data_IF_804832857705
#
_entry.id   IF_804832857705
#
_cell.length_a   1.000
_cell.length_b   1.000
_cell.length_c   1.000
_cell.angle_alpha   90.00
_cell.angle_beta   90.00
_cell.angle_gamma   90.00
#
_symmetry.space_group_name_H-M   'P 1'
#
loop_
_entity.id
_entity.type
_entity.pdbx_description
1 polymer ?
#
# COMPACT_ATOMS: atom_id res chain seq x y z
N UNK A 1 39.69 -19.40 16.18
CA UNK A 1 40.29 -18.84 14.40
C UNK A 1 39.62 -17.93 14.02
N UNK A 2 40.58 -16.87 13.47
CA UNK A 2 40.01 -15.70 12.59
C UNK A 2 38.40 -16.33 12.01
N UNK A 3 37.55 -15.79 11.71
CA UNK A 3 36.57 -16.19 10.62
C UNK A 3 36.74 -15.80 9.38
N UNK A 4 36.30 -17.06 8.52
CA UNK A 4 36.61 -16.42 7.28
C UNK A 4 35.93 -15.37 6.54
N UNK A 5 36.57 -14.74 4.98
CA UNK A 5 35.05 -13.60 4.83
C UNK A 5 34.04 -14.79 4.36
N UNK A 6 34.02 -15.76 3.78
CA UNK A 6 32.39 -16.65 3.75
C UNK A 6 31.94 -17.07 4.38
N UNK A 7 32.04 -17.20 6.18
CA UNK A 7 31.45 -17.15 7.18
C UNK A 7 31.04 -15.68 7.45
N UNK A 8 31.35 -14.35 7.53
CA UNK A 8 30.90 -13.53 7.56
C UNK A 8 30.51 -12.98 6.88
N UNK A 9 30.11 -12.93 5.26
CA UNK A 9 29.19 -13.05 4.41
C UNK A 9 27.93 -13.78 4.83
N UNK A 10 27.60 -14.83 5.13
CA UNK A 10 27.03 -15.89 5.79
C UNK A 10 25.91 -14.80 6.59
N UNK A 11 26.83 -15.08 8.02
CA UNK A 11 26.63 -14.21 9.22
C UNK A 11 25.62 -13.00 8.77
N UNK A 12 26.48 -11.82 7.83
CA UNK A 12 25.81 -10.65 7.80
C UNK A 12 24.56 -10.64 7.07
N UNK A 13 24.74 -11.78 6.22
CA UNK A 13 23.14 -12.16 5.14
C UNK A 13 22.18 -12.70 6.05
N UNK A 14 22.76 -13.37 7.08
CA UNK A 14 21.41 -13.96 8.01
C UNK A 14 20.83 -12.88 9.12
N UNK A 15 21.85 -12.06 9.50
CA UNK A 15 21.56 -11.27 10.54
C UNK A 15 20.43 -10.59 10.71
N UNK A 16 19.54 -10.97 12.11
CA UNK A 16 18.84 -9.69 12.43
C UNK A 16 19.39 -8.38 12.87
N UNK A 17 18.64 -7.22 13.14
CA UNK A 17 19.17 -5.98 13.73
C UNK A 17 20.32 -6.61 14.47
N UNK A 18 20.09 -7.18 15.70
CA UNK A 18 20.38 -7.20 16.79
C UNK A 18 22.16 -7.72 16.69
N UNK A 19 22.24 -8.44 15.78
CA UNK A 19 23.39 -9.30 15.63
C UNK A 19 24.24 -8.59 14.40
N UNK A 20 23.48 -8.02 13.30
CA UNK A 20 24.30 -6.89 13.15
C UNK A 20 25.30 -6.25 13.60
N UNK A 21 24.28 -5.42 14.43
CA UNK A 21 25.06 -3.93 15.30
C UNK A 21 26.11 -5.13 16.09
N UNK A 22 25.90 -6.29 16.62
CA UNK A 22 26.83 -7.15 16.94
C UNK A 22 28.20 -7.26 16.38
N UNK A 23 28.24 -7.98 14.99
CA UNK A 23 28.81 -8.15 14.08
C UNK A 23 29.84 -6.84 13.54
N UNK A 24 29.12 -5.60 13.18
CA UNK A 24 29.64 -4.84 13.34
C UNK A 24 30.66 -4.11 13.91
N UNK A 25 30.53 -4.32 15.42
CA UNK A 25 31.15 -3.40 16.53
C UNK A 25 32.66 -4.60 16.25
N UNK A 26 32.12 -5.64 16.21
CA UNK A 26 32.88 -6.89 16.53
C UNK A 26 34.06 -6.85 15.09
N UNK A 27 33.47 -6.24 13.80
CA UNK A 27 34.28 -6.50 12.73
C UNK A 27 34.97 -5.02 12.52
N UNK A 28 34.94 -4.37 13.09
CA UNK A 28 35.03 -2.48 12.86
C UNK A 28 36.70 -2.30 12.72
N UNK A 29 37.41 -3.14 13.19
CA UNK A 29 38.58 -3.41 13.18
C UNK A 29 39.25 -3.84 12.04
N UNK A 30 38.19 -4.56 11.31
CA UNK A 30 39.03 -6.07 10.70
C UNK A 30 39.29 -5.09 9.00
N UNK A 31 40.39 -4.91 8.83
CA UNK A 31 40.78 -4.24 7.48
C UNK A 31 40.77 -4.69 5.79
N UNK A 32 40.36 -6.22 6.15
CA UNK A 32 40.00 -6.89 4.79
C UNK A 32 38.99 -6.09 4.22
N UNK A 33 39.36 -5.74 2.97
CA UNK A 33 38.16 -5.15 1.87
C UNK A 33 36.80 -6.01 1.62
N UNK A 34 37.00 -6.96 1.71
CA UNK A 34 35.80 -7.85 1.74
C UNK A 34 35.02 -7.88 2.50
N UNK A 35 35.41 -7.64 3.93
CA UNK A 35 34.85 -7.28 5.06
C UNK A 35 33.57 -6.28 5.20
N UNK A 36 34.69 -5.01 5.15
CA UNK A 36 34.25 -3.89 4.82
C UNK A 36 32.98 -3.86 3.83
N UNK A 37 33.34 -3.94 2.91
CA UNK A 37 31.96 -4.70 1.38
C UNK A 37 30.87 -5.06 2.26
N UNK A 38 31.05 -6.50 3.09
CA UNK A 38 29.90 -7.00 3.34
C UNK A 38 29.52 -5.81 4.34
N UNK A 39 29.91 -5.75 5.04
CA UNK A 39 29.27 -5.07 6.50
C UNK A 39 28.73 -3.45 6.03
N UNK A 40 29.56 -2.92 4.33
CA UNK A 40 28.68 -1.82 3.97
C UNK A 40 27.57 -2.76 3.16
N UNK A 41 27.34 -3.57 2.53
CA UNK A 41 26.08 -4.18 2.23
C UNK A 41 25.34 -4.56 3.15
N UNK A 42 25.23 -4.91 4.48
CA UNK A 42 24.36 -5.00 5.39
C UNK A 42 23.66 -3.71 6.12
N UNK A 43 24.50 -3.12 5.74
CA UNK A 43 24.26 -1.26 6.61
C UNK A 43 23.31 -0.76 5.39
N UNK A 44 23.48 -1.20 4.31
CA UNK A 44 22.23 -0.33 3.01
C UNK A 44 20.90 -1.04 3.33
N UNK A 45 20.83 -2.46 3.76
CA UNK A 45 20.17 -3.36 3.95
C UNK A 45 19.09 -2.74 4.54
N UNK A 46 19.71 -2.80 6.30
CA UNK A 46 19.30 -2.26 7.32
C UNK A 46 18.54 -0.49 6.96
N UNK A 47 19.46 0.28 6.66
CA UNK A 47 19.18 1.79 6.37
C UNK A 47 17.69 1.67 5.39
N UNK A 48 17.57 0.67 4.26
CA UNK A 48 16.50 0.53 3.27
C UNK A 48 15.28 0.24 4.36
N UNK A 49 15.51 -0.75 5.27
CA UNK A 49 14.07 -1.71 6.05
C UNK A 49 13.83 -0.50 7.32
N UNK A 50 14.49 0.22 7.60
CA UNK A 50 14.46 1.69 8.39
C UNK A 50 13.74 2.67 7.29
N UNK A 51 14.02 3.03 6.06
CA UNK A 51 13.44 3.89 5.19
C UNK A 51 11.82 3.75 5.03
N UNK A 52 12.09 2.30 4.67
CA UNK A 52 10.82 1.70 4.61
C UNK A 52 9.71 1.99 5.39
N UNK A 53 10.35 1.64 6.73
CA UNK A 53 9.17 1.56 7.94
C UNK A 53 8.54 2.70 8.85
N UNK A 54 9.62 3.91 7.71
CA UNK A 54 9.15 5.50 8.45
C UNK A 54 8.79 5.94 7.18
N UNK A 55 8.63 5.27 5.91
CA UNK A 55 7.63 5.58 4.90
C UNK A 55 6.10 5.20 5.19
N UNK A 56 6.42 4.06 5.69
CA UNK A 56 4.88 3.60 5.87
C UNK A 56 4.06 3.72 6.96
N UNK A 57 4.94 4.05 8.22
CA UNK A 57 4.46 5.29 9.63
C UNK A 57 4.04 6.07 8.85
N UNK A 58 4.75 6.99 8.18
CA UNK A 58 4.63 8.20 7.49
C UNK A 58 2.84 8.06 6.80
N UNK A 59 2.47 6.95 5.86
CA UNK A 59 1.65 7.02 5.54
C UNK A 59 0.32 6.65 5.95
N UNK A 60 0.36 5.63 7.22
CA UNK A 60 -0.45 5.68 8.37
C UNK A 60 -0.83 6.53 9.15
N UNK A 61 -0.07 7.70 9.56
CA UNK A 61 0.03 8.57 10.50
C UNK A 61 -1.02 9.69 9.65
N UNK A 62 -0.41 9.66 8.44
CA UNK A 62 -1.39 11.15 7.44
C UNK A 62 -2.62 10.55 7.11
N UNK A 63 -2.84 9.19 7.04
CA UNK A 63 -4.00 9.03 7.20
C UNK A 63 -5.19 8.78 8.28
N UNK A 64 -4.43 8.56 9.04
CA UNK A 64 -5.04 8.51 10.76
C UNK A 64 -5.38 10.52 10.70
N UNK A 65 -4.69 11.30 10.40
CA UNK A 65 -4.44 12.65 11.10
C UNK A 65 -5.85 13.50 10.06
N UNK A 66 -6.40 12.73 8.83
CA UNK A 66 -7.11 12.93 7.92
C UNK A 66 -8.56 12.48 8.17
N UNK A 67 -8.29 11.51 8.90
CA UNK A 67 -9.90 10.94 9.53
C UNK A 67 -9.76 11.09 10.96
N UNK A 68 -9.20 12.43 11.26
CA UNK A 68 -9.64 12.65 12.58
C UNK A 68 -9.65 11.41 13.66
N UNK A 69 -8.84 10.26 13.33
CA UNK A 69 -8.50 8.98 14.09
C UNK A 69 -9.36 8.19 14.11
N UNK A 70 -10.52 8.75 13.10
CA UNK A 70 -11.53 7.50 12.87
C UNK A 70 -11.39 6.60 11.67
N UNK A 71 -12.11 5.71 10.81
CA UNK A 71 -12.12 5.13 9.96
C UNK A 71 -12.18 5.82 8.74
N UNK A 72 -11.55 5.49 7.69
CA UNK A 72 -11.52 5.64 7.06
C UNK A 72 -11.20 4.78 5.86
N UNK A 73 -12.00 5.08 4.60
CA UNK A 73 -11.92 4.21 3.24
C UNK A 73 -11.08 5.16 2.77
N UNK A 74 -9.83 4.43 2.03
CA UNK A 74 -9.58 4.73 0.46
C UNK A 74 -9.79 4.16 -0.57
N UNK A 75 -9.56 5.07 -1.72
CA UNK A 75 -10.55 4.89 -2.67
C UNK A 75 -9.60 4.84 -4.07
N UNK A 76 -9.46 4.52 -5.06
CA UNK A 76 -8.10 4.62 -6.13
C UNK A 76 -9.19 4.07 -7.55
N UNK A 77 -8.93 4.56 -8.66
CA UNK A 77 -9.55 3.94 -9.94
C UNK A 77 -8.26 3.73 -10.82
N UNK A 78 -8.66 2.44 -11.36
CA UNK A 78 -8.21 1.68 -12.24
C UNK A 78 -8.68 1.47 -13.50
N UNK A 79 -7.98 1.87 -15.00
CA UNK A 79 -8.71 1.59 -16.46
C UNK A 79 -9.44 2.87 -16.85
N UNK A 80 -9.09 4.45 -16.15
CA UNK A 80 -9.55 5.23 -16.99
C UNK A 80 -8.70 5.77 -18.60
N UNK A 81 -7.70 5.50 -18.16
CA UNK A 81 -6.82 5.72 -19.82
C UNK A 81 -6.87 4.91 -21.09
N UNK A 82 -6.68 3.36 -20.38
CA UNK A 82 -7.01 2.39 -21.68
C UNK A 82 -8.13 2.42 -22.30
N UNK A 83 -7.81 2.08 -23.94
CA UNK A 83 -9.16 2.27 -24.79
C UNK A 83 -9.80 0.91 -24.79
N UNK A 84 -9.45 0.18 -23.32
CA UNK A 84 -10.99 -1.37 -23.79
C UNK A 84 -10.62 -1.79 -21.98
N UNK A 85 -11.76 -2.53 -21.77
CA UNK A 85 -12.05 -3.20 -20.59
C UNK A 85 -12.85 -2.04 -19.60
N UNK A 86 -13.55 -2.91 -18.44
CA UNK A 86 -13.89 -1.98 -17.52
C UNK A 86 -12.97 -0.92 -16.51
N UNK A 87 -13.53 0.35 -15.83
CA UNK A 87 -13.19 0.93 -15.27
C UNK A 87 -13.57 -0.04 -14.00
N UNK A 88 -12.50 0.13 -12.76
CA UNK A 88 -12.35 -0.81 -11.22
C UNK A 88 -12.16 0.78 -10.73
N UNK A 89 -13.09 0.78 -9.67
CA UNK A 89 -12.47 1.30 -8.27
C UNK A 89 -12.50 0.41 -7.61
N UNK A 90 -11.20 0.21 -6.38
CA UNK A 90 -11.14 -0.63 -5.00
C UNK A 90 -11.42 0.34 -4.03
N UNK A 91 -11.79 -0.33 -2.86
CA UNK A 91 -11.98 0.52 -2.02
C UNK A 91 -11.30 -0.70 -0.53
N UNK A 92 -10.88 0.07 0.38
CA UNK A 92 -10.19 -0.45 1.58
C UNK A 92 -10.47 0.23 2.46
N UNK A 93 -10.23 -0.16 3.51
CA UNK A 93 -10.61 0.25 5.21
C UNK A 93 -9.43 -0.43 5.83
N UNK A 94 -8.09 0.02 6.08
CA UNK A 94 -6.75 -0.95 6.97
C UNK A 94 -7.19 -0.49 8.20
N UNK A 95 -6.56 -2.24 9.25
CA UNK A 95 -6.61 -1.70 10.32
C UNK A 95 -5.49 -1.02 11.07
N UNK A 96 -4.84 -0.13 11.61
CA UNK A 96 -3.62 0.15 12.30
C UNK A 96 -2.61 -0.91 12.90
N UNK A 97 -3.22 -1.71 12.94
CA UNK A 97 -2.42 -3.31 13.16
C UNK A 97 -3.48 -4.65 13.10
N UNK A 98 -2.61 -5.17 12.18
CA UNK A 98 -1.70 -5.01 11.45
C UNK A 98 -1.31 -4.09 10.56
N UNK A 99 0.15 -3.68 9.85
CA UNK A 99 0.28 -2.95 8.88
C UNK A 99 0.46 -3.81 7.86
N UNK A 100 0.13 -3.15 6.61
CA UNK A 100 0.45 -3.71 5.35
C UNK A 100 1.55 -3.38 4.83
N UNK A 101 3.18 -4.38 5.11
CA UNK A 101 4.25 -3.76 4.48
C UNK A 101 4.20 -3.64 2.97
N UNK A 102 4.90 -3.01 2.60
CA UNK A 102 5.29 -2.57 0.94
C UNK A 102 4.28 -2.02 0.16
N UNK A 103 3.12 -1.70 0.79
CA UNK A 103 2.09 -0.69 0.06
C UNK A 103 2.49 0.30 -0.40
N UNK A 104 2.01 0.78 -2.12
CA UNK A 104 2.90 1.78 -2.36
C UNK A 104 2.09 2.32 -4.05
N UNK A 105 2.60 3.39 -4.95
CA UNK A 105 1.97 3.13 -6.15
C UNK A 105 2.43 1.85 -6.64
N UNK A 106 0.62 1.80 -6.99
CA UNK A 106 0.52 0.19 -8.00
C UNK A 106 1.61 0.49 -9.15
N UNK A 107 1.88 1.34 -9.44
CA UNK A 107 2.73 1.37 -10.74
C UNK A 107 4.61 0.91 -10.83
N UNK A 108 4.68 1.48 -9.56
CA UNK A 108 6.16 1.06 -8.99
C UNK A 108 6.70 -0.06 -8.32
N UNK A 109 5.77 -1.10 -8.29
CA UNK A 109 5.43 -2.74 -8.09
C UNK A 109 5.28 -3.77 -9.48
N UNK A 110 6.14 -4.81 -9.34
CA UNK A 110 6.13 -5.57 -10.20
C UNK A 110 4.82 -6.28 -10.08
N UNK A 111 4.14 -7.33 -11.03
CA UNK A 111 2.93 -7.67 -10.97
C UNK A 111 3.29 -8.81 -9.60
N UNK A 112 4.30 -9.26 -9.99
CA UNK A 112 3.93 -10.70 -8.39
C UNK A 112 4.27 -10.35 -6.85
N UNK A 113 4.93 -9.16 -7.17
CA UNK A 113 5.00 -8.26 -5.61
C UNK A 113 3.47 -7.65 -5.43
N UNK A 114 2.44 -6.87 -6.52
CA UNK A 114 0.87 -6.75 -6.70
C UNK A 114 0.02 -7.43 -5.90
N UNK A 115 0.29 -8.50 -6.36
CA UNK A 115 -0.39 -10.15 -6.01
C UNK A 115 0.04 -10.36 -4.56
N UNK A 116 1.21 -10.36 -4.35
CA UNK A 116 1.47 -10.57 -2.60
C UNK A 116 0.78 -9.66 -1.97
N UNK A 117 0.73 -8.55 -2.31
CA UNK A 117 0.58 -7.00 -1.58
C UNK A 117 -1.24 -7.53 -1.53
N UNK A 118 -1.83 -7.91 -2.39
CA UNK A 118 -2.80 -7.73 -2.86
C UNK A 118 -3.70 -9.28 -2.12
N UNK A 119 -3.08 -9.85 -1.82
CA UNK A 119 -3.20 -11.37 -0.64
C UNK A 119 -3.54 -10.94 0.27
N UNK A 120 -2.50 -10.04 1.11
CA UNK A 120 -2.39 -9.55 2.34
C UNK A 120 -3.45 -8.33 3.05
N UNK A 121 -3.62 -7.38 2.11
CA UNK A 121 -4.70 -6.64 1.76
C UNK A 121 -6.18 -7.33 2.32
N UNK A 122 -6.61 -8.55 1.48
CA UNK A 122 -8.04 -9.08 1.63
C UNK A 122 -7.67 -9.69 2.70
N UNK A 123 -6.71 -10.15 2.82
CA UNK A 123 -7.19 -10.93 4.56
C UNK A 123 -6.81 -9.84 5.71
N UNK A 124 -6.61 -8.82 5.95
CA UNK A 124 -6.30 -8.06 6.90
C UNK A 124 -7.15 -6.65 6.94
N UNK A 125 -7.44 -6.09 5.63
CA UNK A 125 -8.50 -5.65 5.70
C UNK A 125 -9.74 -5.98 6.41
N UNK A 126 -10.14 -4.17 7.30
CA UNK A 126 -11.26 -3.97 7.90
C UNK A 126 -12.70 -4.43 7.01
N UNK A 127 -12.50 -3.63 6.07
CA UNK A 127 -13.34 -3.93 4.61
C UNK A 127 -12.80 -3.84 3.56
N UNK A 128 -13.22 -4.13 2.41
CA UNK A 128 -12.60 -4.20 1.20
C UNK A 128 -13.90 -4.40 0.01
N UNK A 129 -13.86 -3.55 -1.07
CA UNK A 129 -14.78 -3.81 -2.38
C UNK A 129 -13.68 -3.28 -3.67
N UNK A 130 -14.59 -3.89 -4.94
CA UNK A 130 -14.09 -3.90 -6.14
C UNK A 130 -15.45 -3.30 -6.54
N UNK A 131 -15.63 -2.18 -7.19
CA UNK A 131 -16.58 -1.68 -8.39
C UNK A 131 -16.13 -2.08 -9.38
N UNK A 132 -16.93 -2.19 -10.56
CA UNK A 132 -16.95 -2.15 -12.13
C UNK A 132 -17.84 -1.72 -12.50
N UNK A 133 -17.73 -0.34 -13.51
CA UNK A 133 -18.33 0.17 -14.47
C UNK A 133 -18.25 -0.71 -16.49
N UNK A 134 -18.86 -1.32 -16.73
CA UNK A 134 -18.35 -1.94 -18.24
C UNK A 134 -18.35 -0.71 -19.14
N UNK A 135 -17.79 -1.18 -19.79
CA UNK A 135 -17.57 -0.41 -21.39
C UNK A 135 -18.15 0.25 -21.61
N UNK A 136 -19.91 -0.78 -21.92
CA UNK A 136 -21.25 -0.15 -22.44
C UNK A 136 -21.78 1.23 -21.79
N UNK A 137 -21.58 1.15 -20.44
CA UNK A 137 -22.60 1.74 -19.34
C UNK A 137 -21.62 3.25 -20.05
N UNK A 138 -19.72 3.14 -19.91
CA UNK A 138 -19.22 4.26 -20.20
C UNK A 138 -19.47 5.01 -21.38
N UNK A 139 -20.00 4.13 -22.20
CA UNK A 139 -20.08 4.64 -23.59
C UNK A 139 -21.48 5.37 -23.54
N UNK A 140 -22.77 5.23 -22.64
CA UNK A 140 -24.03 5.14 -22.79
C UNK A 140 -23.64 6.57 -21.53
N UNK A 141 -23.43 6.54 -20.75
CA UNK A 141 -23.04 7.76 -19.54
C UNK A 141 -21.74 8.52 -19.74
N UNK A 142 -20.74 8.70 -20.40
CA UNK A 142 -19.63 8.79 -20.12
C UNK A 142 -18.87 8.84 -18.92
N UNK A 143 -17.56 9.02 -18.75
CA UNK A 143 -16.34 8.69 -17.83
C UNK A 143 -16.83 9.15 -16.51
N UNK A 144 -17.27 10.83 -16.70
CA UNK A 144 -17.52 11.25 -15.46
C UNK A 144 -18.91 10.73 -14.53
N UNK A 145 -19.25 10.65 -15.20
CA UNK A 145 -21.06 9.40 -14.52
C UNK A 145 -20.15 8.12 -14.04
N UNK A 146 -19.71 7.70 -14.93
CA UNK A 146 -18.68 6.47 -14.17
C UNK A 146 -17.82 6.30 -13.05
N UNK A 147 -17.02 6.74 -13.06
CA UNK A 147 -15.97 7.27 -11.71
C UNK A 147 -17.18 7.41 -10.75
N UNK A 148 -18.30 8.83 -10.47
CA UNK A 148 -18.76 8.79 -9.77
C UNK A 148 -20.18 8.41 -8.95
N UNK A 149 -20.41 6.99 -9.92
CA UNK A 149 -21.27 5.66 -9.81
C UNK A 149 -20.73 4.58 -9.13
N UNK A 150 -19.40 4.24 -9.95
CA UNK A 150 -18.16 3.24 -9.41
C UNK A 150 -18.09 3.37 -7.43
N UNK A 151 -17.81 5.02 -7.35
CA UNK A 151 -17.01 5.47 -6.64
C UNK A 151 -18.67 4.94 -5.18
N UNK A 152 -19.34 6.27 -5.50
CA UNK A 152 -20.79 5.78 -4.48
C UNK A 152 -21.10 4.71 -4.49
N UNK A 153 -21.41 3.45 -5.34
CA UNK A 153 -21.43 1.88 -5.44
C UNK A 153 -20.22 1.17 -4.11
N UNK A 154 -18.89 1.82 -4.33
CA UNK A 154 -17.68 1.13 -3.74
C UNK A 154 -18.13 1.88 -1.84
N UNK A 155 -17.82 3.04 -2.09
CA UNK A 155 -18.98 4.09 -0.29
C UNK A 155 -19.94 3.14 0.38
N UNK A 156 -21.23 2.93 -0.59
CA UNK A 156 -21.86 2.06 -0.07
C UNK A 156 -22.01 0.58 0.47
N UNK A 157 -20.80 0.05 -0.24
CA UNK A 157 -20.48 -1.20 -0.09
C UNK A 157 -19.90 -1.16 1.24
N UNK A 158 -18.90 -0.60 1.45
CA UNK A 158 -18.16 -0.91 2.69
C UNK A 158 -18.62 -0.19 3.99
N UNK A 159 -19.83 0.90 3.40
CA UNK A 159 -20.63 1.00 5.21
C UNK A 159 -21.12 -0.16 5.35
N UNK A 160 -21.87 -0.79 4.72
CA UNK A 160 -22.46 -2.00 4.56
C UNK A 160 -21.73 -2.98 5.55
N UNK A 161 -20.68 -3.36 5.30
CA UNK A 161 -19.58 -4.15 6.02
C UNK A 161 -19.05 -3.91 7.19
N UNK A 162 -18.66 -2.37 7.14
CA UNK A 162 -18.60 -1.88 8.83
C UNK A 162 -19.72 -1.70 9.64
N UNK A 163 -20.95 -1.29 8.77
CA UNK A 163 -22.63 -1.32 9.70
C UNK A 163 -22.47 -2.61 10.69
N UNK A 164 -22.54 -4.08 9.23
CA UNK A 164 -22.21 -5.55 10.14
C UNK A 164 -21.20 -5.56 11.17
N UNK A 165 -20.21 -4.75 11.35
CA UNK A 165 -19.29 -5.24 12.30
C UNK A 165 -19.30 -3.95 13.87
N UNK A 166 -20.80 -3.17 13.46
CA UNK A 166 -20.95 -1.95 14.51
C UNK A 166 -20.01 -0.75 14.74
N UNK A 167 -19.50 -0.65 13.44
CA UNK A 167 -19.01 0.48 12.94
C UNK A 167 -19.22 1.47 12.12
N UNK A 168 -18.85 2.34 11.74
CA UNK A 168 -19.30 3.85 10.93
C UNK A 168 -17.85 4.13 10.18
N UNK A 169 -18.08 4.85 8.92
CA UNK A 169 -17.36 5.41 8.07
C UNK A 169 -16.88 6.92 8.54
N UNK A 170 -15.71 7.08 8.85
CA UNK A 170 -15.75 8.41 9.39
C UNK A 170 -14.88 9.33 8.54
N UNK A 171 -14.13 8.80 7.31
CA UNK A 171 -13.40 10.03 5.82
C UNK A 171 -14.03 9.01 5.07
N UNK A 172 -13.63 9.75 3.68
CA UNK A 172 -13.50 9.25 2.66
C UNK A 172 -12.48 9.94 1.83
N UNK A 173 -11.30 8.83 1.72
CA UNK A 173 -10.09 9.46 1.67
C UNK A 173 -9.98 9.25 -0.14
N UNK A 174 -9.63 9.87 -1.09
CA UNK A 174 -10.00 9.75 -2.83
C UNK A 174 -8.75 10.41 -3.74
N UNK A 175 -8.11 9.26 -4.42
CA UNK A 175 -6.73 9.92 -4.91
C UNK A 175 -7.44 10.89 -5.97
N UNK A 176 -6.37 11.96 -6.34
CA UNK A 176 -6.80 13.08 -7.15
C UNK A 176 -7.53 14.01 -7.24
N UNK A 177 -8.49 14.28 -7.56
CA UNK A 177 -9.40 15.83 -8.19
C UNK A 177 -10.67 15.00 -7.33
N UNK A 178 -11.67 16.31 -6.64
CA UNK A 178 -12.56 16.50 -5.83
C UNK A 178 -14.06 15.74 -6.82
N UNK A 179 -14.58 15.40 -6.53
CA UNK A 179 -15.81 14.20 -7.25
C UNK A 179 -16.86 15.07 -6.60
N UNK A 180 -17.27 15.73 -5.20
CA UNK A 180 -17.96 16.23 -4.52
C UNK A 180 -18.83 14.51 -4.37
N UNK A 181 -18.70 13.78 -3.78
CA UNK A 181 -19.62 12.20 -3.43
C UNK A 181 -20.22 12.06 -2.52
N UNK A 182 -19.73 12.90 -1.01
CA UNK A 182 -20.08 12.07 0.39
C UNK A 182 -18.89 14.08 0.90
N UNK A 183 -19.57 14.10 2.54
CA UNK A 183 -19.82 15.33 3.51
C UNK A 183 -18.45 14.74 3.63
N UNK A 184 -17.87 14.04 4.04
CA UNK A 184 -16.89 13.45 4.67
C UNK A 184 -15.54 12.96 3.46
N UNK A 185 -15.59 13.28 2.40
CA UNK A 185 -14.49 12.97 1.12
C UNK A 185 -13.34 14.40 1.16
N UNK A 186 -12.47 13.57 1.51
CA UNK A 186 -10.88 14.54 1.38
C UNK A 186 -10.11 13.83 0.06
N UNK A 187 -10.12 14.96 -0.83
CA UNK A 187 -8.91 14.34 -1.95
C UNK A 187 -7.22 14.70 -2.05
N UNK A 188 -6.94 13.82 -2.10
CA UNK A 188 -5.41 13.70 -2.20
C UNK A 188 -4.82 13.52 -3.66
N UNK A 189 -4.27 14.70 -3.91
CA UNK A 189 -3.34 14.08 -4.80
C UNK A 189 -2.05 13.27 -5.01
N UNK A 190 -2.03 12.37 -5.83
CA UNK A 190 -1.60 10.96 -5.52
C UNK A 190 -1.06 10.48 -4.14
N UNK A 191 -2.26 10.17 -4.11
CA UNK A 191 -2.61 9.59 -2.70
C UNK A 191 -1.72 8.36 -2.86
N UNK A 192 -2.29 7.17 -3.39
CA UNK A 192 -1.18 6.03 -3.70
C UNK A 192 -0.12 6.18 -2.68
N UNK A 193 0.65 7.09 -3.69
CA UNK A 193 2.26 7.31 -2.55
C UNK A 193 2.22 8.00 -1.41
N UNK A 194 0.93 8.22 -0.37
CA UNK A 194 1.11 8.92 0.42
C UNK A 194 -0.01 8.62 1.60
N UNK A 195 -1.31 7.68 1.04
CA UNK A 195 -1.99 6.94 1.88
C UNK A 195 -2.16 5.63 2.00
N UNK A 196 -1.93 4.71 3.09
CA UNK A 196 -2.13 3.55 2.88
C UNK A 196 -3.33 2.75 1.94
N UNK A 197 -4.56 3.13 2.79
CA UNK A 197 -5.78 2.77 2.21
C UNK A 197 -5.60 3.01 1.17
N UNK A 198 -5.44 4.11 0.57
CA UNK A 198 -5.50 4.53 -1.07
C UNK A 198 -4.72 3.53 -1.80
N UNK A 199 -3.28 3.24 -1.73
CA UNK A 199 -2.46 2.64 -2.12
C UNK A 199 -2.57 0.63 -1.83
N UNK A 200 -3.53 0.93 -0.70
CA UNK A 200 -4.37 -0.59 -1.25
C UNK A 200 -5.05 -0.95 -2.10
N UNK A 201 -5.75 0.25 -1.81
CA UNK A 201 -7.36 0.55 -3.00
C UNK A 201 -6.67 0.15 -4.07
N UNK A 202 -5.46 0.83 -4.70
CA UNK A 202 -4.58 0.80 -6.14
C UNK A 202 -4.76 -0.48 -6.49
N UNK A 203 -3.61 -0.59 -5.56
CA UNK A 203 -3.12 -2.54 -6.24
C UNK A 203 -4.41 -3.47 -6.03
N UNK A 204 -5.05 -3.56 -5.33
CA UNK A 204 -6.13 -4.36 -5.32
C UNK A 204 -7.15 -4.53 -6.84
N UNK A 205 -7.28 -3.07 -6.83
CA UNK A 205 -8.12 -2.89 -7.93
C UNK A 205 -7.11 -3.27 -9.28
N UNK A 206 -6.26 -3.03 -9.46
CA UNK A 206 -5.21 -2.88 -10.32
C UNK A 206 -4.68 -4.89 -10.45
N UNK A 207 -4.75 -5.68 -10.11
CA UNK A 207 -4.47 -7.36 -9.82
C UNK A 207 -5.52 -7.32 -10.34
N UNK A 208 -7.21 -7.40 -9.96
CA UNK A 208 -8.39 -8.18 -10.28
C UNK A 208 -8.46 -7.41 -12.00
N UNK A 209 -8.26 -6.03 -12.48
CA UNK A 209 -8.93 -5.26 -13.53
C UNK A 209 -7.78 -6.07 -14.81
N UNK A 210 -6.46 -6.44 -14.23
CA UNK A 210 -5.51 -7.10 -15.02
C UNK A 210 -5.23 -8.85 -15.22
N UNK A 211 -5.93 -9.47 -14.40
CA UNK A 211 -6.92 -10.81 -14.60
C UNK A 211 -8.15 -10.92 -15.11
N UNK A 212 -8.77 -9.67 -15.97
CA UNK A 212 -9.78 -9.72 -16.37
C UNK A 212 -9.57 -9.90 -17.98
#
# INVERSE_FOLDING_TARGET
>A
MAQTLAEIREALKAANRAEYEALARALAADERKGVKAALKSAARRFAAEDAEAARLEGMYSFQAKLAGGGIAVGLDEVGRGPVAGPLAIGAVVLPDDPRVEGVNDSKQLSAERREEIAAVVREVAIAWDIEYIQPQEIDEHGMTWALRMANLRAIAAIEEQLSAKGASLDAVLLDGNAQHLDAREVNIVKGDGKCASIAAASIIAKVDRDAL
#
